data_IF_236807148291
#
_entry.id   IF_236807148291
#
_cell.length_a   1.000
_cell.length_b   1.000
_cell.length_c   1.000
_cell.angle_alpha   90.00
_cell.angle_beta   90.00
_cell.angle_gamma   90.00
#
_symmetry.space_group_name_H-M   'P 1'
#
loop_
_entity.id
_entity.type
_entity.pdbx_description
1 polymer ?
#
# COMPACT_ATOMS: atom_id res chain seq x y z
N UNK A 1 7.28 21.45 -13.58
CA UNK A 1 6.13 21.30 -14.05
C UNK A 1 6.42 19.96 -13.67
N UNK A 2 5.66 19.18 -12.81
CA UNK A 2 5.61 17.09 -12.55
C UNK A 2 5.27 16.72 -14.01
N UNK A 3 6.14 15.76 -14.55
CA UNK A 3 5.81 14.91 -15.20
C UNK A 3 5.39 13.52 -14.82
N UNK A 4 4.05 12.96 -15.41
CA UNK A 4 3.73 11.55 -14.94
C UNK A 4 3.55 10.54 -15.67
N UNK A 5 4.32 9.91 -15.86
CA UNK A 5 4.92 8.52 -16.56
C UNK A 5 4.15 7.31 -16.08
N UNK A 6 3.79 6.25 -16.92
CA UNK A 6 2.93 5.40 -16.05
C UNK A 6 3.40 3.55 -17.30
N UNK A 7 3.29 2.68 -16.62
CA UNK A 7 3.48 1.20 -17.76
C UNK A 7 2.44 0.16 -16.64
N UNK A 8 2.57 -0.44 -17.46
CA UNK A 8 1.88 -2.42 -16.56
C UNK A 8 3.69 -2.82 -15.93
N UNK A 9 3.83 -2.89 -14.64
CA UNK A 9 5.19 -2.90 -14.16
C UNK A 9 5.08 -4.52 -13.98
N UNK A 10 4.00 -4.91 -13.68
CA UNK A 10 3.78 -6.86 -13.50
C UNK A 10 2.20 -6.96 -13.37
N UNK A 11 2.05 -8.16 -12.78
CA UNK A 11 0.16 -8.26 -12.47
C UNK A 11 0.17 -9.53 -11.31
N UNK A 12 -0.86 -9.29 -10.63
CA UNK A 12 -0.99 -9.68 -9.15
C UNK A 12 -0.74 -11.19 -9.36
N UNK A 13 -1.00 -12.47 -8.43
CA UNK A 13 -1.12 -14.14 -8.43
C UNK A 13 -2.52 -13.96 -9.50
N UNK A 14 -3.46 -13.16 -8.96
CA UNK A 14 -4.86 -13.14 -9.56
C UNK A 14 -5.40 -13.27 -10.86
N UNK A 15 -4.14 -12.12 -11.64
CA UNK A 15 -4.13 -11.58 -12.72
C UNK A 15 -4.62 -9.91 -13.05
N UNK A 16 -4.36 -9.56 -11.70
CA UNK A 16 -4.60 -7.36 -11.85
C UNK A 16 -3.57 -7.23 -12.16
N UNK A 17 -3.35 -5.93 -13.08
CA UNK A 17 -2.36 -5.04 -13.64
C UNK A 17 -1.79 -4.48 -12.71
N UNK A 18 -0.28 -4.51 -12.30
CA UNK A 18 0.04 -3.47 -11.27
C UNK A 18 0.84 -2.32 -12.12
N UNK A 19 0.37 -1.25 -12.04
CA UNK A 19 0.66 -0.15 -12.60
C UNK A 19 1.94 0.64 -12.05
N UNK A 20 3.25 1.09 -12.64
CA UNK A 20 3.79 2.06 -11.90
C UNK A 20 3.85 3.21 -12.65
N UNK A 21 4.17 4.08 -11.02
CA UNK A 21 3.62 5.67 -11.90
C UNK A 21 5.22 6.32 -11.53
N UNK A 22 5.49 6.94 -12.62
CA UNK A 22 7.22 7.68 -12.21
C UNK A 22 6.83 9.65 -12.23
N UNK A 23 7.02 9.90 -11.55
CA UNK A 23 6.69 11.45 -11.26
C UNK A 23 7.94 12.07 -11.31
N UNK A 24 8.25 12.62 -11.79
CA UNK A 24 9.31 13.67 -11.76
C UNK A 24 9.63 15.09 -12.35
N UNK A 25 10.00 15.95 -11.38
CA UNK A 25 10.15 17.13 -11.38
C UNK A 25 11.38 17.98 -12.28
N UNK A 26 11.18 19.10 -12.87
CA UNK A 26 12.08 19.76 -13.52
C UNK A 26 13.68 20.03 -12.98
N UNK A 27 13.76 19.70 -11.62
CA UNK A 27 14.87 19.15 -11.15
C UNK A 27 15.47 18.27 -10.93
N UNK A 28 14.87 17.10 -11.87
CA UNK A 28 15.78 15.89 -12.08
C UNK A 28 15.57 14.89 -10.36
N UNK A 29 14.53 15.15 -9.42
CA UNK A 29 14.01 14.63 -8.89
C UNK A 29 12.85 13.74 -9.18
N UNK A 30 13.02 12.07 -8.88
CA UNK A 30 12.03 11.38 -8.76
C UNK A 30 11.41 10.34 -8.01
N UNK A 31 10.22 10.50 -7.89
CA UNK A 31 9.34 9.15 -7.42
C UNK A 31 8.85 8.12 -8.30
N UNK A 32 9.14 7.04 -7.96
CA UNK A 32 8.18 5.78 -8.47
C UNK A 32 6.90 5.03 -7.17
N UNK A 33 5.77 5.36 -7.58
CA UNK A 33 4.59 4.57 -6.84
C UNK A 33 3.80 3.70 -7.44
N UNK A 34 3.63 2.45 -7.01
CA UNK A 34 2.98 1.53 -7.36
C UNK A 34 0.96 1.25 -7.00
N UNK A 35 0.15 1.41 -7.67
CA UNK A 35 -0.86 0.94 -7.19
C UNK A 35 -0.97 -0.62 -6.73
N UNK A 36 -0.37 -1.64 -6.60
CA UNK A 36 -0.18 -2.29 -5.22
C UNK A 36 0.26 -1.78 -4.37
N UNK A 37 -0.92 -1.52 -3.19
CA UNK A 37 -0.68 -1.29 -1.50
C UNK A 37 -0.66 -0.08 -1.82
N UNK A 38 -0.52 0.85 -2.55
CA UNK A 38 -0.16 1.97 -2.88
C UNK A 38 0.68 2.53 -2.69
N UNK A 39 2.17 1.77 -3.02
CA UNK A 39 3.48 1.78 -2.23
C UNK A 39 4.45 2.74 -3.14
N UNK A 40 5.52 3.55 -2.16
CA UNK A 40 6.27 4.03 -2.65
C UNK A 40 7.84 3.32 -3.13
N UNK A 41 7.79 3.05 -4.19
CA UNK A 41 8.49 2.27 -4.92
C UNK A 41 10.46 2.57 -4.69
N UNK A 42 10.54 3.96 -4.93
CA UNK A 42 11.80 4.39 -5.20
C UNK A 42 11.69 6.01 -4.83
N UNK A 43 12.60 6.66 -4.47
CA UNK A 43 12.59 8.38 -3.92
C UNK A 43 14.11 8.49 -4.52
N UNK A 44 13.90 8.82 -6.03
CA UNK A 44 15.84 9.43 -5.88
C UNK A 44 16.00 11.24 -6.26
N UNK A 45 16.87 11.22 -5.32
CA UNK A 45 16.75 12.57 -4.99
C UNK A 45 18.93 13.12 -5.31
N UNK A 46 19.23 14.10 -4.94
CA UNK A 46 20.33 14.61 -5.48
C UNK A 46 20.98 15.06 -3.98
N UNK A 47 22.21 14.29 -3.62
CA UNK A 47 22.58 15.11 -2.38
C UNK A 47 23.16 15.72 -2.38
N UNK A 48 24.07 16.59 -1.57
CA UNK A 48 24.70 17.72 -1.34
C UNK A 48 25.67 18.05 -2.51
N UNK A 49 26.16 17.07 -3.28
CA UNK A 49 27.03 16.99 -4.25
C UNK A 49 26.38 17.32 -5.58
N UNK A 50 24.76 17.55 -5.42
CA UNK A 50 24.31 17.36 -6.44
C UNK A 50 24.06 15.64 -7.37
N UNK A 51 24.84 14.91 -6.74
CA UNK A 51 24.52 13.31 -7.58
C UNK A 51 23.23 12.78 -6.79
N UNK A 52 22.93 11.87 -7.86
CA UNK A 52 21.17 11.40 -8.13
C UNK A 52 21.54 10.06 -6.99
N UNK A 53 20.59 9.96 -5.91
CA UNK A 53 20.77 8.45 -5.40
C UNK A 53 18.91 7.85 -4.92
N UNK A 54 18.80 6.92 -5.05
CA UNK A 54 17.45 6.13 -4.30
C UNK A 54 17.48 6.51 -2.50
N UNK A 55 16.58 6.70 -2.19
CA UNK A 55 17.04 7.30 -0.68
C UNK A 55 15.94 6.86 0.12
N UNK A 56 15.07 5.29 -0.73
CA UNK A 56 13.98 4.82 -0.16
C UNK A 56 14.32 2.69 -0.41
N UNK A 57 13.70 2.41 0.58
CA UNK A 57 14.17 0.96 0.07
C UNK A 57 12.69 -0.06 -0.16
N UNK A 58 13.24 -0.48 -1.68
CA UNK A 58 12.05 -0.88 -2.61
C UNK A 58 12.71 -2.24 -3.47
N UNK A 59 11.68 -2.73 -3.81
CA UNK A 59 11.78 -3.98 -5.01
C UNK A 59 11.77 -3.44 -6.43
N UNK A 60 13.23 -4.05 -6.63
CA UNK A 60 12.81 -3.67 -8.35
C UNK A 60 11.89 -4.42 -8.88
N UNK A 61 11.27 -5.65 -8.64
CA UNK A 61 10.30 -6.07 -9.56
C UNK A 61 9.14 -6.37 -8.54
N UNK A 62 7.83 -6.23 -9.07
CA UNK A 62 6.76 -6.27 -8.36
C UNK A 62 6.49 -7.52 -7.28
N UNK A 63 7.08 -8.40 -7.79
CA UNK A 63 6.84 -9.98 -6.64
C UNK A 63 7.59 -9.97 -5.51
N UNK A 64 8.50 -8.84 -5.37
CA UNK A 64 9.15 -8.60 -4.26
C UNK A 64 8.29 -8.22 -3.14
N UNK A 65 7.01 -7.40 -3.57
CA UNK A 65 6.19 -6.91 -2.81
C UNK A 65 5.03 -7.90 -2.38
N UNK A 66 4.63 -9.05 -3.04
CA UNK A 66 3.84 -9.90 -2.57
C UNK A 66 3.94 -10.92 -1.50
N UNK A 67 5.33 -11.09 -1.10
CA UNK A 67 5.86 -11.51 0.11
C UNK A 67 6.26 -10.30 1.32
N UNK A 68 6.38 -9.28 1.11
CA UNK A 68 6.97 -8.50 2.06
C UNK A 68 6.49 -8.27 3.22
N UNK A 69 6.96 -8.88 4.61
CA UNK A 69 6.35 -8.95 5.90
C UNK A 69 6.25 -7.48 6.21
N UNK A 70 7.37 -7.19 6.21
CA UNK A 70 7.58 -5.29 6.37
C UNK A 70 6.80 -4.42 5.72
N UNK A 71 5.85 -4.65 4.70
CA UNK A 71 5.10 -3.77 4.07
C UNK A 71 6.18 -2.71 3.41
N UNK A 72 6.77 -2.17 2.93
CA UNK A 72 7.59 -1.41 2.60
C UNK A 72 7.32 -0.79 1.60
N UNK A 73 7.25 0.62 2.12
CA UNK A 73 6.34 1.68 1.19
C UNK A 73 5.10 1.40 1.09
N UNK A 74 4.34 0.49 1.60
CA UNK A 74 2.90 0.25 1.32
C UNK A 74 2.14 1.14 1.96
N UNK A 75 0.62 1.51 1.89
CA UNK A 75 -0.22 2.16 2.91
C UNK A 75 -0.70 0.73 3.34
N UNK A 76 -0.51 1.06 4.99
CA UNK A 76 -0.55 -0.29 5.91
C UNK A 76 -2.24 0.47 6.33
N UNK A 77 -3.19 -0.89 6.50
CA UNK A 77 -4.65 -0.39 6.69
C UNK A 77 -5.31 -1.45 7.17
N UNK A 78 -6.89 -1.44 7.20
CA UNK A 78 -7.44 -0.34 8.15
C UNK A 78 -6.84 0.21 9.22
N UNK A 79 -6.31 -0.50 10.27
CA UNK A 79 -5.73 -0.51 11.60
C UNK A 79 -3.60 -0.56 11.41
N UNK A 80 -3.23 0.33 11.83
CA UNK A 80 -1.47 -0.07 11.68
C UNK A 80 -1.25 -0.70 12.99
N UNK A 81 -0.14 -1.83 12.81
CA UNK A 81 0.49 -2.55 13.76
C UNK A 81 -0.43 -3.56 14.75
N UNK A 82 -0.31 -3.63 15.71
CA UNK A 82 -1.20 -4.99 16.18
C UNK A 82 -2.30 -4.58 17.38
N UNK A 83 -3.17 -5.38 17.31
CA UNK A 83 -4.11 -5.51 18.04
C UNK A 83 -3.92 -6.49 19.03
N UNK A 84 -3.81 -6.64 20.05
CA UNK A 84 -3.43 -7.72 21.03
C UNK A 84 -5.11 -8.57 21.15
N UNK A 85 -4.88 -10.13 21.07
CA UNK A 85 -6.01 -11.32 20.70
C UNK A 85 -6.79 -11.05 20.11
N UNK A 86 -6.53 -10.12 18.66
CA UNK A 86 -7.58 -9.85 17.77
C UNK A 86 -8.66 -9.73 17.87
N UNK A 87 -8.55 -8.99 19.05
CA UNK A 87 -10.16 -8.26 19.60
C UNK A 87 -9.98 -6.85 20.51
N UNK A 88 -11.15 -6.12 19.87
CA UNK A 88 -11.28 -4.30 19.90
C UNK A 88 -12.53 -4.29 20.53
N UNK A 89 -12.70 -3.01 21.42
CA UNK A 89 -14.19 -2.62 21.31
C UNK A 89 -14.65 -0.93 20.91
N UNK A 90 -15.24 -0.80 20.39
CA UNK A 90 -15.42 0.08 19.46
C UNK A 90 -17.23 1.15 19.90
N UNK A 91 -17.46 1.96 20.66
CA UNK A 91 -18.80 2.16 21.22
C UNK A 91 -19.35 1.06 22.01
N UNK A 92 -18.50 0.02 22.99
CA UNK A 92 -19.01 -0.74 24.23
C UNK A 92 -19.20 -1.99 23.21
N UNK A 93 -19.22 -2.22 21.88
CA UNK A 93 -19.28 -3.21 21.06
C UNK A 93 -18.14 -3.95 20.56
N UNK A 94 -17.95 -5.18 20.95
CA UNK A 94 -16.85 -6.16 21.14
C UNK A 94 -16.64 -6.52 19.80
N UNK A 95 -15.46 -6.47 18.72
CA UNK A 95 -14.72 -6.95 17.42
C UNK A 95 -14.42 -8.03 17.51
N UNK A 96 -14.38 -8.73 16.91
CA UNK A 96 -13.01 -10.17 16.55
C UNK A 96 -12.68 -9.88 15.19
N UNK A 97 -11.46 -9.42 15.21
CA UNK A 97 -10.86 -9.81 14.27
C UNK A 97 -9.24 -10.76 13.78
N UNK A 98 -9.25 -10.96 12.51
CA UNK A 98 -8.35 -12.54 12.27
C UNK A 98 -7.20 -12.22 12.75
N UNK A 99 -6.80 -13.21 13.29
CA UNK A 99 -5.43 -13.27 13.75
C UNK A 99 -4.35 -13.99 13.11
N UNK A 100 -3.74 -13.12 12.63
CA UNK A 100 -2.62 -13.09 11.38
C UNK A 100 -1.24 -13.10 11.60
N UNK A 101 -0.73 -13.18 13.17
CA UNK A 101 0.69 -12.91 13.97
C UNK A 101 0.62 -13.13 15.24
N UNK A 102 0.73 -14.14 15.10
CA UNK A 102 0.58 -15.18 16.72
C UNK A 102 -0.48 -15.11 16.99
N UNK A 103 -0.73 -14.60 18.39
CA UNK A 103 -2.04 -14.63 18.84
C UNK A 103 -2.71 -12.86 18.52
N UNK A 104 -2.41 -12.25 17.81
CA UNK A 104 -2.56 -10.92 17.04
C UNK A 104 -2.61 -10.85 16.20
N UNK A 105 -4.19 -9.49 16.00
CA UNK A 105 -4.30 -8.95 14.53
C UNK A 105 -2.62 -8.10 14.36
N UNK A 106 -2.40 -7.78 12.89
CA UNK A 106 -1.48 -6.90 12.36
C UNK A 106 -1.60 -6.73 11.02
N UNK A 107 -1.62 -5.63 11.21
CA UNK A 107 -1.79 -4.35 10.01
C UNK A 107 -3.47 -4.55 9.36
N UNK A 108 -4.04 -4.84 9.53
CA UNK A 108 -5.43 -4.91 8.98
C UNK A 108 -5.66 -6.34 8.22
N UNK A 109 -4.98 -7.60 9.08
CA UNK A 109 -5.39 -9.17 8.27
C UNK A 109 -4.10 -9.15 7.04
N UNK A 110 -4.70 -10.36 6.39
CA UNK A 110 -4.35 -10.96 5.18
C UNK A 110 -4.75 -9.64 4.11
N UNK A 111 -5.81 -9.49 4.05
CA UNK A 111 -6.66 -9.11 3.16
C UNK A 111 -6.32 -7.03 3.11
N UNK A 112 -5.36 -6.80 3.98
CA UNK A 112 -5.15 -5.90 4.45
C UNK A 112 -5.02 -4.67 3.16
N UNK A 113 -4.41 -3.43 3.08
CA UNK A 113 -4.65 -2.40 2.19
C UNK A 113 -3.15 -2.70 1.41
N UNK A 114 -2.64 -2.87 2.23
CA UNK A 114 -0.67 -2.70 1.81
C UNK A 114 -1.04 -4.03 0.64
N UNK A 115 -1.77 -4.94 0.01
CA UNK A 115 -1.88 -6.09 -0.45
C UNK A 115 -3.08 -6.45 -1.57
N UNK A 116 -3.68 -5.05 -1.80
CA UNK A 116 -4.62 -4.71 -2.39
C UNK A 116 -4.38 -3.68 -3.69
N UNK A 117 -4.86 -4.01 -4.74
CA UNK A 117 -4.76 -3.08 -5.91
C UNK A 117 -5.24 -1.98 -5.64
N UNK A 118 -4.98 -0.40 -5.78
CA UNK A 118 -5.72 0.78 -5.27
C UNK A 118 -5.95 1.18 -6.81
N UNK A 119 -7.44 1.78 -6.68
CA UNK A 119 -8.00 3.00 -7.98
C UNK A 119 -6.74 4.01 -7.93
N UNK A 120 -6.10 4.41 -9.35
CA UNK A 120 -5.54 5.55 -9.22
C UNK A 120 -5.83 6.39 -10.44
N UNK A 121 -5.69 7.76 -9.75
CA UNK A 121 -5.73 8.87 -11.18
C UNK A 121 -5.03 9.40 -10.88
N UNK A 122 -4.40 10.34 -12.57
CA UNK A 122 -3.36 10.99 -12.81
C UNK A 122 -4.10 12.39 -13.05
N UNK A 123 -3.69 12.94 -11.74
CA UNK A 123 -3.96 14.73 -12.53
C UNK A 123 -2.68 15.90 -12.37
N UNK A 124 -2.83 16.65 -12.83
CA UNK A 124 -1.90 17.59 -14.04
C UNK A 124 -0.20 17.88 -12.94
N UNK A 125 -0.37 17.78 -11.22
CA UNK A 125 0.81 17.77 -10.64
C UNK A 125 1.17 16.68 -9.59
N UNK A 126 -0.40 15.62 -9.66
CA UNK A 126 -0.53 14.62 -8.31
C UNK A 126 -1.03 13.50 -9.26
N UNK A 127 -1.01 12.61 -8.17
CA UNK A 127 -1.53 11.53 -8.12
C UNK A 127 -2.44 11.42 -6.88
N UNK A 128 -4.02 10.06 -7.39
CA UNK A 128 -4.87 10.21 -6.59
C UNK A 128 -4.54 8.50 -6.80
N UNK A 129 -4.56 7.96 -5.12
CA UNK A 129 -4.75 6.54 -4.99
C UNK A 129 -5.99 6.50 -4.32
N UNK A 130 -6.92 5.55 -4.33
CA UNK A 130 -8.03 5.64 -3.54
C UNK A 130 -8.64 3.83 -3.37
N UNK A 131 -8.91 3.57 -2.59
CA UNK A 131 -9.34 2.15 -1.87
C UNK A 131 -10.85 2.04 -1.37
N UNK A 132 -11.76 1.33 -1.75
CA UNK A 132 -13.09 0.94 -0.75
C UNK A 132 -12.80 0.27 0.33
N UNK A 133 -12.73 0.83 1.03
CA UNK A 133 -12.73 -0.52 2.51
C UNK A 133 -14.04 -0.87 2.71
N UNK A 134 -13.97 -1.88 2.68
CA UNK A 134 -15.70 -2.59 3.05
C UNK A 134 -15.69 -3.08 4.56
N UNK A 135 -16.67 -2.72 5.01
CA UNK A 135 -17.22 -3.02 6.28
C UNK A 135 -16.65 -4.23 7.10
N UNK A 136 -16.02 -5.08 6.35
CA UNK A 136 -16.02 -6.78 6.44
C UNK A 136 -14.48 -6.93 6.33
N UNK A 137 -13.94 -5.98 6.80
CA UNK A 137 -12.07 -6.06 7.06
C UNK A 137 -12.11 -5.72 8.85
N UNK A 138 -12.79 -5.86 9.74
CA UNK A 138 -12.57 -5.87 11.03
C UNK A 138 -13.51 -7.30 11.51
N UNK A 139 -14.26 -8.17 10.42
CA UNK A 139 -14.66 -9.36 11.32
C UNK A 139 -15.27 -9.87 10.29
N UNK A 140 -14.93 -11.31 10.43
CA UNK A 140 -15.26 -12.49 9.48
C UNK A 140 -16.65 -12.59 9.64
N UNK A 141 -17.39 -12.27 10.42
CA UNK A 141 -19.08 -12.27 10.67
C UNK A 141 -20.37 -11.76 10.39
N UNK A 142 -19.67 -10.21 9.56
CA UNK A 142 -20.59 -8.94 9.42
C UNK A 142 -21.76 -8.94 8.23
N UNK A 143 -21.73 -10.05 7.82
CA UNK A 143 -23.03 -10.48 6.84
C UNK A 143 -24.27 -11.07 7.13
N UNK A 144 -24.42 -10.87 8.32
CA UNK A 144 -26.08 -11.12 8.87
C UNK A 144 -26.24 -10.26 9.68
N UNK A 145 -26.15 -8.82 9.45
CA UNK A 145 -26.88 -7.71 10.62
C UNK A 145 -27.42 -6.45 9.50
N UNK A 146 -27.77 -6.86 7.89
CA UNK A 146 -28.21 -5.60 6.98
C UNK A 146 -30.10 -6.47 6.85
#
# INVERSE_FOLDING_TARGET
MVQIEQHVWGMTPEGEAIILYTMRNDKGAEVKITNFGAAIVSVTMPDREGRMADVVLGYKHPEGYFFDGAASGKSVGRCANRIAFGRMTVEGKEYALEVNNGPNHLHGGTKNFANRIWESRVETNRMVMSLLSDCLLYTSDAADDL
#
